data_IF_306692604871
#
_entry.id   IF_306692604871
#
_cell.length_a   1.000
_cell.length_b   1.000
_cell.length_c   1.000
_cell.angle_alpha   90.00
_cell.angle_beta   90.00
_cell.angle_gamma   90.00
#
_symmetry.space_group_name_H-M   'P 1'
#
loop_
_entity.id
_entity.type
_entity.pdbx_description
1 polymer ?
#
# COMPACT_ATOMS: atom_id res chain seq x y z
N UNK A 1 -4.11 -5.14 -17.52
CA UNK A 1 -4.51 -4.27 -16.22
C UNK A 1 -5.06 -5.91 -15.72
N UNK A 2 -4.31 -6.02 -14.24
CA UNK A 2 -4.50 -7.11 -13.37
C UNK A 2 -4.31 -6.69 -11.66
N UNK A 3 -5.27 -7.05 -11.11
CA UNK A 3 -5.26 -6.86 -9.64
C UNK A 3 -4.92 -8.35 -8.51
N UNK A 4 -3.61 -8.27 -7.56
CA UNK A 4 -3.83 -9.46 -6.73
C UNK A 4 -2.87 -9.14 -5.58
N UNK A 5 -2.38 -10.23 -4.50
CA UNK A 5 -1.48 -9.63 -3.66
C UNK A 5 -0.24 -10.27 -4.28
N UNK A 6 1.11 -9.46 -3.54
CA UNK A 6 2.05 -10.22 -3.54
C UNK A 6 2.53 -11.66 -3.76
N UNK A 7 1.68 -13.00 -3.24
CA UNK A 7 1.73 -14.46 -3.06
C UNK A 7 1.14 -14.97 -4.91
N UNK A 8 0.28 -14.40 -5.32
CA UNK A 8 -0.30 -14.47 -6.40
C UNK A 8 0.68 -14.40 -7.55
N UNK A 9 1.23 -12.64 -7.69
CA UNK A 9 2.37 -12.37 -8.18
C UNK A 9 3.53 -13.43 -8.34
N UNK A 10 4.03 -13.51 -6.67
CA UNK A 10 5.15 -14.95 -7.20
C UNK A 10 5.04 -16.17 -7.54
N UNK A 11 3.70 -16.73 -7.40
CA UNK A 11 3.55 -17.81 -8.17
C UNK A 11 3.25 -17.30 -9.21
N UNK A 12 3.08 -16.52 -10.22
CA UNK A 12 2.75 -16.46 -11.23
C UNK A 12 4.31 -16.22 -11.81
N UNK A 13 5.23 -15.24 -11.58
CA UNK A 13 6.68 -15.32 -11.70
C UNK A 13 7.33 -16.71 -11.94
N UNK A 14 7.68 -17.52 -10.58
CA UNK A 14 7.93 -18.73 -10.84
C UNK A 14 7.25 -19.29 -12.05
N UNK A 15 6.05 -19.65 -12.17
CA UNK A 15 5.64 -20.12 -13.52
C UNK A 15 6.24 -19.69 -14.71
N UNK A 16 6.21 -18.44 -14.95
CA UNK A 16 6.80 -17.98 -16.15
C UNK A 16 7.96 -18.31 -16.49
N UNK A 17 8.73 -18.38 -15.50
CA UNK A 17 10.28 -18.61 -15.44
C UNK A 17 10.69 -20.00 -16.11
N UNK A 18 9.54 -20.74 -14.73
CA UNK A 18 9.72 -22.34 -15.37
C UNK A 18 9.33 -22.62 -16.92
N UNK A 19 8.83 -22.27 -17.48
CA UNK A 19 8.04 -22.56 -18.74
C UNK A 19 8.37 -21.42 -20.03
N UNK A 20 9.65 -20.52 -19.28
CA UNK A 20 10.32 -19.31 -20.37
C UNK A 20 8.98 -18.90 -21.34
N UNK A 21 8.12 -18.38 -20.24
CA UNK A 21 6.39 -17.66 -21.01
C UNK A 21 6.93 -16.11 -20.97
N UNK A 22 5.90 -15.74 -21.52
CA UNK A 22 6.49 -13.92 -21.40
C UNK A 22 5.00 -13.53 -21.77
N UNK A 23 4.53 -12.23 -20.78
CA UNK A 23 3.41 -11.58 -20.73
C UNK A 23 3.14 -10.83 -22.25
N UNK A 24 2.38 -10.64 -22.81
CA UNK A 24 2.33 -10.44 -24.14
C UNK A 24 1.11 -9.09 -24.18
N UNK A 25 0.16 -9.13 -22.86
CA UNK A 25 -1.09 -8.12 -23.50
C UNK A 25 -1.27 -7.47 -21.74
N UNK A 26 -0.65 -8.30 -20.68
CA UNK A 26 -0.33 -7.86 -19.44
C UNK A 26 0.31 -5.73 -19.59
N UNK A 27 -0.25 -4.72 -18.95
CA UNK A 27 0.90 -3.85 -19.03
C UNK A 27 0.86 -3.02 -17.54
N UNK A 28 0.08 -3.27 -16.76
CA UNK A 28 0.14 -2.67 -15.38
C UNK A 28 -0.77 -3.58 -14.37
N UNK A 29 -0.42 -3.49 -12.89
CA UNK A 29 -0.69 -4.53 -12.34
C UNK A 29 -0.93 -3.41 -10.60
N UNK A 30 -2.00 -3.78 -10.57
CA UNK A 30 -2.37 -3.33 -9.05
C UNK A 30 -2.08 -4.22 -7.65
N UNK A 31 -1.58 -3.94 -6.95
CA UNK A 31 -1.01 -4.85 -5.35
C UNK A 31 -1.43 -4.04 -4.71
N UNK A 32 -1.97 -5.17 -3.33
CA UNK A 32 -2.43 -4.96 -2.09
C UNK A 32 -2.73 -5.64 -1.49
N UNK A 33 -3.00 -5.62 -0.15
CA UNK A 33 -3.39 -6.57 0.69
C UNK A 33 -1.86 -7.15 1.71
N UNK A 34 -0.76 -6.78 1.33
CA UNK A 34 0.44 -6.71 1.89
C UNK A 34 1.84 -5.87 1.50
N UNK A 35 2.98 -5.95 2.03
CA UNK A 35 3.95 -5.25 0.91
C UNK A 35 4.55 -6.64 -0.02
N UNK A 36 4.82 -5.73 -1.53
CA UNK A 36 5.53 -6.28 -2.35
C UNK A 36 7.01 -6.60 -2.26
N UNK A 37 7.58 -7.06 -2.22
CA UNK A 37 9.26 -6.75 -2.45
C UNK A 37 10.02 -6.42 -3.46
N UNK A 38 10.60 -5.40 -3.20
CA UNK A 38 11.60 -4.57 -4.07
C UNK A 38 11.70 -5.34 -5.45
N UNK A 39 12.28 -6.39 -5.18
CA UNK A 39 12.98 -7.46 -6.23
C UNK A 39 11.83 -7.92 -7.43
N UNK A 40 10.92 -7.80 -6.76
CA UNK A 40 9.28 -8.46 -7.86
C UNK A 40 8.64 -7.49 -8.72
N UNK A 41 8.78 -6.59 -8.00
CA UNK A 41 8.86 -4.77 -8.38
C UNK A 41 9.50 -4.64 -9.89
N UNK A 42 10.93 -5.01 -9.57
CA UNK A 42 12.00 -4.84 -10.57
C UNK A 42 11.66 -5.60 -11.44
N UNK A 43 11.46 -7.51 -11.34
CA UNK A 43 10.96 -8.29 -12.28
C UNK A 43 9.82 -7.76 -13.43
N UNK A 44 9.24 -7.13 -12.61
CA UNK A 44 7.61 -6.94 -13.37
C UNK A 44 8.62 -5.82 -14.51
N UNK A 45 8.56 -4.66 -13.47
CA UNK A 45 9.26 -3.36 -14.95
C UNK A 45 9.97 -4.23 -15.67
N UNK A 46 10.89 -4.48 -15.56
CA UNK A 46 12.24 -4.70 -16.17
C UNK A 46 12.28 -5.73 -17.02
N UNK A 47 11.81 -7.09 -16.70
CA UNK A 47 12.48 -8.25 -17.66
C UNK A 47 10.46 -8.25 -18.12
N UNK A 48 9.48 -7.61 -18.08
CA UNK A 48 8.31 -8.19 -18.02
C UNK A 48 7.56 -7.18 -18.95
N UNK A 49 7.69 -5.58 -18.60
CA UNK A 49 7.23 -4.21 -19.14
C UNK A 49 6.33 -4.13 -18.46
N UNK A 50 6.20 -4.30 -17.46
CA UNK A 50 4.65 -4.98 -16.67
C UNK A 50 4.54 -3.31 -15.27
N UNK A 51 3.79 -2.41 -15.44
CA UNK A 51 3.73 -1.01 -14.64
C UNK A 51 3.16 -1.55 -13.24
N UNK A 52 3.87 -1.52 -11.82
CA UNK A 52 3.48 -2.01 -10.69
C UNK A 52 2.71 -1.08 -10.23
N UNK A 53 1.82 -0.98 -9.41
CA UNK A 53 0.62 0.18 -8.76
C UNK A 53 0.66 -0.54 -7.69
N UNK A 54 1.40 -0.18 -6.51
CA UNK A 54 1.43 -0.87 -5.31
C UNK A 54 0.02 0.42 -4.43
N UNK A 55 -0.52 -0.32 -3.68
CA UNK A 55 -1.69 0.37 -3.00
C UNK A 55 -2.05 -0.33 -1.41
N UNK A 56 -2.64 0.43 -0.52
CA UNK A 56 -3.09 0.23 0.46
C UNK A 56 -4.16 0.49 0.86
N UNK A 57 -5.20 -0.47 1.64
CA UNK A 57 -6.77 -0.11 2.00
C UNK A 57 -7.02 -1.48 2.85
N UNK A 58 -8.12 -1.37 3.19
CA UNK A 58 -8.78 -2.74 4.19
C UNK A 58 -10.04 -2.08 3.97
N UNK A 59 -11.33 -3.25 4.74
CA UNK A 59 -12.27 -3.60 4.73
C UNK A 59 -13.47 -2.01 4.92
N UNK A 60 -12.64 -1.47 6.19
CA UNK A 60 -12.93 0.05 6.65
C UNK A 60 -12.99 1.14 5.23
N UNK A 61 -12.14 1.35 4.26
CA UNK A 61 -11.54 2.04 3.38
C UNK A 61 -12.10 1.59 2.08
N UNK A 62 -13.36 0.58 2.07
CA UNK A 62 -13.65 0.18 0.67
C UNK A 62 -12.73 0.13 -0.65
N UNK A 63 -12.33 -1.48 -0.04
CA UNK A 63 -10.78 -1.82 -0.29
C UNK A 63 -9.63 -0.89 -0.60
N UNK A 64 -9.63 -0.18 -0.75
CA UNK A 64 -8.16 0.96 -1.48
C UNK A 64 -8.14 2.26 -0.64
N UNK A 65 -7.22 2.88 -0.41
CA UNK A 65 -7.11 4.20 0.13
C UNK A 65 -6.08 5.02 -0.06
N UNK A 66 -5.11 4.29 -0.76
CA UNK A 66 -3.40 4.57 -1.59
C UNK A 66 -3.74 4.36 -2.59
N UNK A 67 -2.85 4.51 -3.22
CA UNK A 67 -2.28 4.27 -4.30
C UNK A 67 -0.80 4.80 -4.99
N UNK A 68 0.48 3.95 -5.09
CA UNK A 68 1.52 4.43 -5.57
C UNK A 68 1.40 4.44 -7.42
N UNK A 69 2.20 5.91 -7.53
CA UNK A 69 1.97 5.68 -9.00
C UNK A 69 3.67 6.60 -8.98
N UNK A 70 4.39 6.29 -9.65
CA UNK A 70 5.60 6.84 -10.31
C UNK A 70 4.84 8.92 -11.33
N UNK A 71 5.67 9.66 -10.50
CA UNK A 71 5.71 11.01 -11.34
C UNK A 71 6.21 10.57 -12.83
N UNK A 72 6.50 11.64 -13.94
CA UNK A 72 7.15 11.47 -14.57
C UNK A 72 8.71 11.76 -14.81
N UNK A 73 8.91 12.55 -13.71
CA UNK A 73 10.10 12.96 -13.71
C UNK A 73 10.81 11.52 -12.53
N UNK A 74 10.48 10.73 -12.19
CA UNK A 74 10.74 9.64 -11.33
C UNK A 74 10.72 8.17 -12.08
N UNK A 75 10.54 8.34 -13.50
CA UNK A 75 10.67 7.56 -14.73
C UNK A 75 11.83 7.97 -15.33
N UNK A 76 12.13 9.14 -15.11
CA UNK A 76 13.84 8.79 -15.62
C UNK A 76 14.99 8.59 -14.17
N UNK A 77 14.61 8.17 -13.47
CA UNK A 77 15.41 8.04 -12.15
C UNK A 77 16.51 7.13 -12.59
N UNK A 78 17.23 6.42 -12.46
CA UNK A 78 18.44 5.49 -12.24
C UNK A 78 17.53 4.25 -11.81
N UNK A 79 17.36 2.92 -12.16
CA UNK A 79 16.47 1.89 -11.98
C UNK A 79 15.96 1.58 -10.97
N UNK A 80 16.95 1.49 -10.25
CA UNK A 80 16.57 0.82 -8.40
C UNK A 80 15.72 2.25 -7.66
N UNK A 81 15.53 3.08 -8.36
CA UNK A 81 15.23 4.57 -7.47
C UNK A 81 13.58 4.25 -7.75
N UNK A 82 13.30 4.32 -9.02
CA UNK A 82 11.47 3.81 -9.10
C UNK A 82 11.23 2.82 -7.88
N UNK A 83 11.90 1.67 -8.37
CA UNK A 83 11.73 0.40 -7.70
C UNK A 83 11.04 0.57 -6.28
N UNK A 84 12.18 1.20 -5.46
CA UNK A 84 12.27 1.83 -3.98
C UNK A 84 11.10 2.58 -3.76
N UNK A 85 10.21 3.23 -4.72
CA UNK A 85 9.17 4.58 -4.72
C UNK A 85 8.08 3.68 -4.82
N UNK A 86 7.95 2.96 -5.54
CA UNK A 86 6.49 1.87 -6.30
C UNK A 86 6.42 0.88 -4.56
N UNK A 87 7.74 0.73 -3.61
CA UNK A 87 7.56 -0.66 -3.21
C UNK A 87 6.58 0.36 -1.72
N UNK A 88 6.70 1.35 -1.41
CA UNK A 88 5.99 2.16 -0.95
C UNK A 88 4.38 2.04 -1.59
N UNK A 89 3.43 2.29 -0.42
CA UNK A 89 1.64 2.31 -1.00
C UNK A 89 1.37 3.52 -1.32
N UNK A 90 2.27 4.39 -2.00
CA UNK A 90 1.51 5.58 -2.48
C UNK A 90 0.88 6.47 -1.79
N UNK A 91 0.39 7.20 -2.29
CA UNK A 91 -0.57 8.69 -1.83
C UNK A 91 -1.87 8.38 -1.75
N UNK A 92 -2.70 8.95 -0.73
CA UNK A 92 -3.84 9.27 -0.50
C UNK A 92 -4.79 9.57 -1.51
N UNK A 93 -5.96 8.85 -1.66
CA UNK A 93 -6.65 8.54 -3.20
C UNK A 93 -7.22 10.26 -2.92
N UNK A 94 -8.62 11.18 -3.83
CA UNK A 94 -8.83 12.09 -4.01
C UNK A 94 -9.99 11.59 -2.55
N UNK A 95 -10.39 12.54 -1.88
CA UNK A 95 -11.41 12.48 -0.72
C UNK A 95 -10.95 11.53 0.63
N UNK A 96 -9.52 11.29 0.35
CA UNK A 96 -9.46 10.45 1.45
C UNK A 96 -8.22 11.59 2.19
N UNK A 97 -8.27 11.68 3.22
CA UNK A 97 -7.31 12.41 4.41
C UNK A 97 -6.34 11.23 5.32
N UNK A 98 -5.52 11.38 5.41
CA UNK A 98 -4.10 10.37 6.20
C UNK A 98 -3.31 11.40 6.84
N UNK A 99 -2.99 10.57 7.87
CA UNK A 99 -2.14 11.64 9.01
C UNK A 99 -1.35 10.63 9.88
N UNK A 100 -0.10 10.31 10.79
CA UNK A 100 0.46 9.71 11.44
C UNK A 100 0.47 10.65 13.08
N UNK A 101 0.16 9.73 13.84
CA UNK A 101 0.47 10.25 15.07
C UNK A 101 1.35 9.59 16.08
N UNK A 102 1.59 9.92 17.04
CA UNK A 102 2.69 9.49 18.02
C UNK A 102 1.67 9.01 19.70
N UNK A 103 1.62 8.13 20.40
CA UNK A 103 1.29 7.37 21.46
C UNK A 103 0.65 8.51 22.42
N UNK A 104 1.26 10.05 21.88
CA UNK A 104 -0.19 11.13 22.75
C UNK A 104 -1.41 11.88 21.66
N UNK A 105 -0.98 11.15 20.69
CA UNK A 105 -2.48 11.16 19.51
C UNK A 105 -1.67 12.80 18.79
N UNK A 106 -0.63 13.13 19.11
CA UNK A 106 0.05 14.45 18.04
C UNK A 106 0.65 14.06 17.08
N UNK A 107 -0.09 14.78 15.37
CA UNK A 107 0.46 14.48 14.52
C UNK A 107 1.91 14.69 14.46
N UNK A 108 2.51 13.70 13.85
CA UNK A 108 3.94 13.67 13.42
C UNK A 108 4.87 14.18 11.95
N UNK A 109 5.65 14.91 11.42
CA UNK A 109 5.68 15.91 10.19
C UNK A 109 5.77 14.14 9.48
N UNK A 110 5.72 15.03 8.10
CA UNK A 110 5.83 14.11 7.36
C UNK A 110 7.30 14.21 6.20
N UNK A 111 8.18 13.57 7.28
CA UNK A 111 9.34 13.28 6.76
C UNK A 111 10.11 12.05 6.61
N UNK A 112 9.18 11.29 6.10
CA UNK A 112 9.66 9.45 5.84
C UNK A 112 10.32 8.73 7.03
N UNK A 113 10.61 9.10 7.82
CA UNK A 113 11.11 8.75 9.27
C UNK A 113 10.63 8.56 10.33
N UNK A 114 9.76 9.64 10.48
CA UNK A 114 8.86 9.67 11.78
C UNK A 114 7.59 8.20 11.70
N UNK A 115 7.88 7.28 12.84
CA UNK A 115 6.68 6.14 12.52
C UNK A 115 5.67 6.37 13.62
N UNK A 116 4.52 6.47 13.79
CA UNK A 116 3.46 6.21 14.15
C UNK A 116 2.19 5.55 13.71
N UNK A 117 1.24 5.55 14.75
CA UNK A 117 -0.24 5.19 14.28
C UNK A 117 -0.71 5.95 13.16
N UNK A 118 -1.20 5.59 12.16
CA UNK A 118 -1.61 5.93 10.95
C UNK A 118 -3.51 5.93 11.25
N UNK A 119 -3.68 7.10 11.33
CA UNK A 119 -5.25 7.47 11.33
C UNK A 119 -5.87 8.07 9.70
N UNK A 120 -6.77 7.58 9.47
CA UNK A 120 -7.52 7.61 8.03
C UNK A 120 -9.01 8.47 8.40
N UNK A 121 -9.34 9.48 7.57
CA UNK A 121 -10.55 9.70 7.23
C UNK A 121 -10.89 10.26 5.75
N UNK A 122 -12.22 9.83 5.74
CA UNK A 122 -12.57 10.55 4.14
C UNK A 122 -14.05 9.86 3.98
N UNK A 123 -14.85 10.36 2.71
CA UNK A 123 -15.93 9.84 2.38
C UNK A 123 -16.53 8.14 2.49
N UNK A 124 -15.35 7.81 2.14
CA UNK A 124 -15.86 6.23 1.64
C UNK A 124 -15.34 5.71 2.81
N UNK A 125 -14.64 5.84 4.58
CA UNK A 125 -14.00 5.30 5.59
C UNK A 125 -15.21 4.93 5.82
N UNK A 126 -15.25 3.44 6.69
CA UNK A 126 -16.01 3.16 7.69
C UNK A 126 -17.03 4.29 8.50
N UNK A 127 -17.97 4.62 8.73
CA UNK A 127 -18.15 4.95 10.01
C UNK A 127 -19.34 5.14 11.08
N UNK A 128 -19.07 2.99 10.86
CA UNK A 128 -19.73 2.68 12.47
C UNK A 128 -19.79 1.22 11.60
N UNK A 129 -19.59 0.21 12.68
CA UNK A 129 -19.70 -1.63 12.08
C UNK A 129 -21.37 -1.82 12.61
N UNK A 130 -21.57 -2.87 11.50
CA UNK A 130 -23.46 -3.28 11.38
C UNK A 130 -23.20 -3.61 13.19
N UNK A 131 -24.15 -3.42 14.05
CA UNK A 131 -24.73 -3.40 15.45
C UNK A 131 -23.52 -3.28 16.54
N UNK A 132 -22.84 -2.49 16.08
CA UNK A 132 -21.76 -1.70 16.88
C UNK A 132 -22.03 -0.73 18.05
N UNK A 133 -21.49 -0.89 19.14
CA UNK A 133 -22.82 -0.12 20.49
C UNK A 133 -21.80 0.99 19.97
N UNK A 134 -20.52 1.77 19.47
CA UNK A 134 -19.82 2.99 19.79
C UNK A 134 -19.37 3.16 18.38
N UNK A 135 -19.02 4.29 17.81
CA UNK A 135 -18.06 4.80 16.85
C UNK A 135 -16.82 4.25 16.97
N UNK A 136 -16.27 3.47 15.97
CA UNK A 136 -14.98 3.08 15.45
C UNK A 136 -14.01 4.62 15.44
N UNK A 137 -14.51 5.64 15.01
CA UNK A 137 -13.91 6.93 14.77
C UNK A 137 -13.59 7.97 16.22
N UNK A 138 -12.05 8.02 16.15
CA UNK A 138 -11.69 9.05 16.77
C UNK A 138 -11.52 10.44 16.41
N UNK A 139 -12.20 11.06 17.28
CA UNK A 139 -12.14 13.12 16.80
C UNK A 139 -12.34 12.91 15.10
N UNK A 140 -13.02 12.03 14.51
CA UNK A 140 -13.49 12.15 13.25
C UNK A 140 -12.22 10.73 12.29
N UNK A 141 -11.46 10.57 12.93
CA UNK A 141 -10.18 9.73 12.24
C UNK A 141 -10.91 7.80 12.29
N UNK A 142 -10.68 7.38 11.50
CA UNK A 142 -10.67 5.92 12.27
C UNK A 142 -8.99 5.27 11.95
N UNK A 143 -8.79 5.00 13.17
CA UNK A 143 -7.41 4.27 14.03
C UNK A 143 -7.49 2.75 12.71
N UNK A 144 -6.35 2.94 12.05
CA UNK A 144 -6.09 1.71 11.27
C UNK A 144 -5.44 0.77 11.97
N UNK A 145 -4.85 0.38 12.89
CA UNK A 145 -4.23 -0.75 13.92
C UNK A 145 -2.38 -0.51 12.75
N UNK A 146 -2.14 0.07 11.42
CA UNK A 146 -0.89 -0.03 11.19
C UNK A 146 -0.08 1.16 11.54
N UNK A 147 1.25 0.70 11.83
CA UNK A 147 2.27 1.47 11.66
C UNK A 147 2.90 2.31 10.40
N UNK A 148 2.67 3.84 9.96
CA UNK A 148 3.45 4.36 9.18
C UNK A 148 4.29 5.03 8.87
N UNK A 149 5.23 5.33 8.21
CA UNK A 149 5.71 6.58 8.13
C UNK A 149 4.94 7.80 6.74
N UNK A 150 5.13 8.95 6.62
CA UNK A 150 4.70 9.33 5.47
C UNK A 150 5.64 10.47 4.87
N UNK A 151 6.09 10.37 3.41
CA UNK A 151 7.09 11.20 2.95
C UNK A 151 6.81 12.59 2.59
N UNK A 152 7.87 13.90 2.78
CA UNK A 152 7.42 15.25 2.09
C UNK A 152 6.51 15.23 1.08
N UNK A 153 6.52 14.18 0.53
CA UNK A 153 5.43 14.51 -1.10
C UNK A 153 4.14 13.72 -0.94
N UNK A 154 3.75 13.41 0.49
CA UNK A 154 2.88 12.45 0.32
C UNK A 154 2.48 10.98 0.41
N UNK A 155 3.87 10.65 0.13
CA UNK A 155 3.98 8.62 -0.12
C UNK A 155 3.38 8.47 1.19
N UNK A 156 2.94 7.04 1.70
CA UNK A 156 2.93 6.49 2.80
C UNK A 156 3.46 5.36 2.46
N UNK A 157 4.20 5.09 3.70
CA UNK A 157 5.25 3.51 3.58
C UNK A 157 4.40 2.97 4.99
N UNK A 158 3.67 1.78 4.80
CA UNK A 158 3.76 0.37 5.99
C UNK A 158 4.35 0.12 6.68
N UNK A 159 5.23 0.03 8.13
CA UNK A 159 6.42 -0.25 8.54
C UNK A 159 6.10 -1.33 9.48
N UNK A 160 4.78 -1.40 10.62
CA UNK A 160 4.39 -2.27 11.10
C UNK A 160 2.76 -2.36 11.76
N UNK A 161 2.56 -3.43 11.79
CA UNK A 161 1.25 -3.47 12.75
C UNK A 161 1.23 -3.59 14.08
N UNK A 162 0.33 -2.71 14.50
CA UNK A 162 0.14 -2.26 16.26
C UNK A 162 -0.58 -2.97 17.22
N UNK A 163 -1.30 -4.72 16.40
CA UNK A 163 -1.34 -5.76 17.08
C UNK A 163 -1.03 -7.00 16.13
N UNK A 164 -0.42 -7.53 16.79
CA UNK A 164 0.06 -8.71 15.57
C UNK A 164 -1.20 -9.42 15.66
N UNK A 165 -1.27 -9.80 14.59
CA UNK A 165 -1.99 -10.10 13.43
C UNK A 165 -1.02 -10.92 12.45
N UNK A 166 -1.18 -12.32 12.84
CA UNK A 166 -0.82 -13.17 12.06
C UNK A 166 -1.04 -13.38 10.31
N UNK A 167 -0.43 -12.70 9.26
CA UNK A 167 -1.19 -13.14 7.96
C UNK A 167 -0.56 -14.49 7.74
N UNK A 168 -1.49 -15.47 6.95
CA UNK A 168 -1.03 -15.90 6.23
C UNK A 168 -1.76 -16.50 4.74
N UNK A 169 -0.96 -16.45 3.68
CA UNK A 169 -1.32 -15.85 2.36
C UNK A 169 -2.36 -14.67 1.69
N UNK A 170 -2.22 -13.95 2.57
CA UNK A 170 -2.73 -12.81 2.68
C UNK A 170 -4.33 -13.05 3.24
N UNK A 171 -4.51 -13.80 3.94
CA UNK A 171 -5.61 -13.81 4.97
C UNK A 171 -5.16 -13.47 6.30
N UNK A 172 -5.98 -13.15 7.48
CA UNK A 172 -5.76 -13.19 8.92
C UNK A 172 -6.06 -13.87 9.47
N UNK A 173 -4.95 -14.43 10.57
CA UNK A 173 -5.16 -15.75 11.30
C UNK A 173 -5.92 -15.39 12.53
#
# INVERSE_FOLDING_TARGET
>A
ISAGVPTIWMGLMQHLEANKLKLSTMRRTLVGGSAMPVALIAKFADEYDVEVRHGWGMTETTAAATVGALTADELDLPAAQPHAIVAKQGKSMFGIEIKVVDETGATLPRDGSSQGELLIRGQWVVSGYFKGESSPLKDGWFPTGDIATIDPDGRMQIRDRSKDVIKSGGECI
#
